data_IF_499380777847
#
_entry.id   IF_499380777847
#
_cell.length_a   1.000
_cell.length_b   1.000
_cell.length_c   1.000
_cell.angle_alpha   90.00
_cell.angle_beta   90.00
_cell.angle_gamma   90.00
#
_symmetry.space_group_name_H-M   'P 1'
#
loop_
_entity.id
_entity.type
_entity.pdbx_description
1 polymer ?
#
# COMPACT_ATOMS: atom_id res chain seq x y z
N UNK A 1 8.46 4.05 -1.73
CA UNK A 1 7.11 3.15 -2.15
C UNK A 1 6.65 2.38 -0.60
N UNK A 2 5.32 1.92 -0.11
CA UNK A 2 4.78 1.20 0.51
C UNK A 2 5.17 0.10 0.10
N UNK A 3 6.08 -0.55 1.20
CA UNK A 3 6.47 -1.92 0.95
C UNK A 3 5.58 -3.09 0.84
N UNK A 4 4.10 -2.62 0.44
CA UNK A 4 3.03 -3.47 0.78
C UNK A 4 2.53 -4.19 -0.74
N UNK A 5 2.45 -5.54 -0.90
CA UNK A 5 2.05 -6.09 -2.52
C UNK A 5 0.95 -6.78 -2.08
N UNK A 6 0.56 -6.21 -3.12
CA UNK A 6 -1.12 -6.92 -3.44
C UNK A 6 -0.83 -8.34 -3.86
N UNK A 7 -1.84 -9.54 -3.45
CA UNK A 7 -1.36 -11.01 -3.59
C UNK A 7 -2.83 -11.43 -4.14
N UNK A 8 -2.31 -12.26 -5.10
CA UNK A 8 -3.88 -12.71 -4.91
C UNK A 8 -3.91 -14.52 -4.61
N UNK A 9 -4.48 -14.53 -3.95
CA UNK A 9 -5.11 -15.87 -2.87
C UNK A 9 -6.24 -16.48 -2.83
N UNK A 10 -6.24 -17.54 -2.06
CA UNK A 10 -7.39 -18.57 -2.42
C UNK A 10 -7.47 -19.04 -0.47
N UNK A 11 -8.85 -18.90 0.18
CA UNK A 11 -8.92 -19.48 1.29
C UNK A 11 -8.46 -20.80 1.85
N UNK A 12 -8.43 -21.22 2.52
CA UNK A 12 -7.36 -22.46 2.86
C UNK A 12 -8.51 -23.87 3.58
N UNK A 13 -9.31 -22.65 4.51
CA UNK A 13 -10.99 -23.26 4.73
C UNK A 13 -10.22 -23.55 6.66
N UNK A 14 -8.96 -23.24 6.72
CA UNK A 14 -8.35 -22.91 8.28
C UNK A 14 -8.76 -21.52 9.17
N UNK A 15 -8.86 -21.39 10.42
CA UNK A 15 -8.74 -20.74 11.50
C UNK A 15 -10.31 -19.62 11.13
N UNK A 16 -11.30 -20.57 11.36
CA UNK A 16 -13.07 -20.29 11.22
C UNK A 16 -13.31 -19.58 10.06
N UNK A 17 -12.38 -19.58 8.78
CA UNK A 17 -12.99 -19.24 7.38
C UNK A 17 -13.14 -20.38 6.51
N UNK A 18 -14.19 -20.26 5.99
CA UNK A 18 -14.90 -21.61 5.00
C UNK A 18 -13.89 -21.16 3.84
N UNK A 19 -13.25 -23.01 3.59
CA UNK A 19 -12.38 -22.83 2.15
C UNK A 19 -13.44 -22.44 1.40
N UNK A 20 -13.21 -21.37 0.19
CA UNK A 20 -13.59 -20.91 -0.86
C UNK A 20 -12.57 -21.03 -1.80
N UNK A 21 -13.17 -21.96 -2.71
CA UNK A 21 -12.44 -22.16 -4.56
C UNK A 21 -11.89 -21.24 -5.07
N UNK A 22 -12.60 -19.85 -4.91
CA UNK A 22 -12.46 -18.42 -5.07
C UNK A 22 -11.20 -18.33 -5.01
N UNK A 23 -11.28 -16.92 -6.27
CA UNK A 23 -9.30 -16.21 -6.00
C UNK A 23 -9.90 -15.31 -5.55
N UNK A 24 -9.12 -14.41 -4.64
CA UNK A 24 -8.94 -13.01 -3.54
C UNK A 24 -8.00 -12.43 -3.95
N UNK A 25 -8.31 -11.36 -4.09
CA UNK A 25 -7.42 -10.46 -4.14
C UNK A 25 -6.77 -9.82 -2.84
N UNK A 26 -5.79 -9.65 -2.27
CA UNK A 26 -5.63 -8.52 -0.87
C UNK A 26 -4.28 -8.49 -0.48
N UNK A 27 -3.80 -7.85 0.62
CA UNK A 27 -2.72 -7.98 1.29
C UNK A 27 -2.32 -8.68 2.50
N UNK A 28 -1.18 -9.57 2.62
CA UNK A 28 -0.65 -10.28 4.05
C UNK A 28 -0.28 -9.60 5.02
N UNK A 29 -0.79 -9.31 6.50
CA UNK A 29 -0.99 -8.93 7.45
C UNK A 29 0.62 -9.26 7.86
N UNK A 30 1.20 -9.64 8.06
CA UNK A 30 2.89 -9.39 7.81
C UNK A 30 3.93 -8.87 7.23
N UNK A 31 3.28 -8.59 5.97
CA UNK A 31 3.82 -7.65 5.41
C UNK A 31 3.00 -6.32 5.17
N UNK A 32 1.98 -6.06 6.10
CA UNK A 32 1.29 -4.42 5.99
C UNK A 32 2.29 -4.32 7.98
N UNK A 33 2.13 -4.91 8.38
CA UNK A 33 2.68 -4.68 10.27
C UNK A 33 4.12 -3.93 9.66
N UNK A 34 5.42 -4.46 9.07
CA UNK A 34 6.41 -3.40 8.56
C UNK A 34 6.23 -2.39 8.11
N UNK A 35 5.35 -1.98 7.66
CA UNK A 35 5.06 -0.51 7.47
C UNK A 35 3.71 0.40 8.14
N UNK A 36 3.21 -0.59 8.86
CA UNK A 36 2.09 -0.23 9.52
C UNK A 36 1.86 -0.80 10.81
N UNK A 37 1.83 -0.84 12.11
CA UNK A 37 1.82 -1.91 13.23
C UNK A 37 0.44 -1.58 13.48
N UNK A 38 -0.38 -0.30 13.67
CA UNK A 38 -1.76 0.15 13.64
C UNK A 38 -2.88 -0.31 12.95
N UNK A 39 -2.62 -1.14 11.52
CA UNK A 39 -3.51 -1.92 10.48
C UNK A 39 -3.49 -2.94 10.45
N UNK A 40 -2.59 -3.59 11.86
CA UNK A 40 -2.59 -4.97 12.19
C UNK A 40 -3.65 -5.59 13.03
N UNK A 41 -3.91 -6.04 13.49
CA UNK A 41 -5.10 -7.08 15.02
C UNK A 41 -4.14 -8.28 15.11
N UNK A 42 -4.37 -8.87 16.29
CA UNK A 42 -3.83 -10.29 16.52
C UNK A 42 -5.50 -10.77 17.21
N UNK A 43 -5.60 -12.27 16.48
CA UNK A 43 -6.79 -13.16 17.18
C UNK A 43 -6.25 -14.18 17.29
N UNK A 44 -6.72 -14.31 18.34
CA UNK A 44 -6.92 -16.15 19.18
C UNK A 44 -7.81 -17.09 18.36
N UNK A 45 -7.80 -17.67 17.50
CA UNK A 45 -9.03 -18.88 17.15
C UNK A 45 -8.19 -20.06 17.02
N UNK A 46 -9.18 -21.36 17.20
CA UNK A 46 -8.90 -22.36 16.64
C UNK A 46 -8.80 -22.75 14.96
N UNK A 47 -7.69 -23.42 15.06
CA UNK A 47 -7.02 -23.39 13.36
C UNK A 47 -7.99 -24.48 12.87
N UNK A 48 -8.10 -25.39 13.76
CA UNK A 48 -8.87 -27.18 13.19
C UNK A 48 -10.22 -26.91 14.41
N UNK A 49 -11.11 -27.41 13.87
CA UNK A 49 -12.29 -27.90 14.67
C UNK A 49 -11.91 -28.81 15.88
N UNK A 50 -11.92 -28.95 16.90
CA UNK A 50 -11.75 -29.58 17.96
C UNK A 50 -9.75 -29.09 18.62
N UNK A 51 -9.27 -28.66 18.15
CA UNK A 51 -8.42 -27.72 18.77
C UNK A 51 -8.82 -27.62 20.09
N UNK A 52 -7.65 -28.04 21.14
CA UNK A 52 -7.80 -27.74 22.69
C UNK A 52 -7.17 -26.51 22.76
N UNK A 53 -6.43 -26.08 21.78
CA UNK A 53 -5.75 -24.35 21.90
C UNK A 53 -5.76 -23.37 21.15
N UNK A 54 -6.36 -22.18 21.51
CA UNK A 54 -6.27 -21.39 20.40
C UNK A 54 -5.15 -20.59 20.10
N UNK A 55 -5.04 -20.37 18.76
CA UNK A 55 -3.57 -20.26 17.67
C UNK A 55 -3.90 -18.50 17.56
N UNK A 56 -2.49 -17.93 17.58
CA UNK A 56 -2.50 -16.63 17.69
C UNK A 56 -2.39 -16.65 16.16
N UNK A 57 -2.72 -16.13 15.75
CA UNK A 57 -2.95 -15.42 13.96
C UNK A 57 -2.95 -13.82 13.70
N UNK A 58 -2.49 -13.30 12.40
CA UNK A 58 -2.51 -11.84 12.44
C UNK A 58 -3.34 -11.94 11.30
N UNK A 59 -4.32 -10.74 11.86
CA UNK A 59 -5.54 -9.80 10.50
C UNK A 59 -5.19 -8.70 10.18
N UNK A 60 -5.35 -8.16 9.15
CA UNK A 60 -5.11 -6.71 8.58
C UNK A 60 -6.70 -5.99 8.52
N UNK A 61 -6.40 -5.14 9.58
CA UNK A 61 -7.91 -4.06 9.69
C UNK A 61 -8.07 -3.41 8.81
N UNK A 62 -8.46 -3.80 7.54
CA UNK A 62 -9.04 -3.24 6.68
C UNK A 62 -9.94 -1.90 6.79
N UNK A 63 -10.45 -1.31 7.58
CA UNK A 63 -10.58 -0.22 7.70
C UNK A 63 -9.12 0.74 8.13
N UNK A 64 -8.59 1.23 8.66
CA UNK A 64 -7.43 1.30 9.17
C UNK A 64 -6.42 1.45 7.78
N UNK A 65 -6.46 0.22 7.17
CA UNK A 65 -5.27 0.21 6.49
C UNK A 65 -6.03 0.46 4.67
N UNK A 66 -7.40 0.60 4.56
CA UNK A 66 -8.19 1.88 3.70
C UNK A 66 -7.47 2.83 3.65
N UNK A 67 -8.27 3.62 5.03
CA UNK A 67 -7.41 5.14 5.13
C UNK A 67 -5.91 5.16 4.54
N UNK A 68 -5.15 4.63 5.28
CA UNK A 68 -3.37 4.76 5.12
C UNK A 68 -3.34 4.68 3.93
N UNK A 69 -3.55 3.61 3.24
CA UNK A 69 -3.50 3.75 1.59
C UNK A 69 -4.13 4.77 0.45
N UNK A 70 -5.14 5.38 1.30
CA UNK A 70 -5.84 6.63 0.30
C UNK A 70 -4.97 7.65 0.50
N UNK A 71 -4.34 7.73 1.97
CA UNK A 71 -3.62 9.33 2.38
C UNK A 71 -1.85 9.15 1.55
N UNK A 72 -1.70 7.91 1.21
CA UNK A 72 -0.31 7.37 0.86
C UNK A 72 -0.69 7.74 -1.04
N UNK A 73 -1.57 7.60 -1.72
CA UNK A 73 -2.36 8.02 -3.14
C UNK A 73 -2.16 9.34 -2.97
N UNK A 74 -2.76 9.97 -2.24
CA UNK A 74 -2.88 11.47 -2.12
C UNK A 74 -1.95 12.17 -1.98
N UNK A 75 -1.35 11.52 -0.62
CA UNK A 75 0.27 12.38 -0.20
C UNK A 75 1.32 12.46 -2.05
N UNK A 76 0.99 10.97 -2.42
CA UNK A 76 1.90 10.64 -3.95
C UNK A 76 1.58 12.10 -4.89
N UNK A 77 0.31 12.00 -5.29
CA UNK A 77 -0.26 12.49 -6.12
C UNK A 77 0.36 14.29 -6.19
N UNK A 78 0.11 14.55 -4.78
CA UNK A 78 0.50 16.22 -4.29
C UNK A 78 1.91 16.44 -4.65
N UNK A 79 2.72 15.12 -4.15
CA UNK A 79 3.99 15.58 -4.33
C UNK A 79 4.67 15.48 -6.24
N UNK A 80 3.57 14.71 -6.72
CA UNK A 80 3.72 14.81 -7.99
C UNK A 80 3.88 15.86 -8.97
N UNK A 81 2.63 16.83 -8.21
CA UNK A 81 1.89 17.69 -8.77
C UNK A 81 2.89 18.84 -8.66
N UNK A 82 3.31 18.91 -7.30
CA UNK A 82 4.59 20.12 -7.40
C UNK A 82 6.06 19.73 -7.65
N UNK A 83 6.16 18.76 -7.61
CA UNK A 83 7.09 18.69 -8.88
C UNK A 83 6.73 18.78 -10.45
N UNK A 84 5.38 18.82 -10.60
CA UNK A 84 5.43 18.83 -11.97
C UNK A 84 5.38 20.71 -12.14
N UNK A 85 4.87 21.28 -11.19
CA UNK A 85 4.53 23.13 -11.03
C UNK A 85 6.18 23.20 -11.55
N UNK A 86 6.88 23.16 -10.36
CA UNK A 86 8.63 23.42 -10.03
C UNK A 86 8.95 23.23 -11.50
N UNK A 87 8.89 22.25 -12.56
CA UNK A 87 9.36 22.12 -13.59
C UNK A 87 9.56 22.93 -14.90
N UNK A 88 7.89 23.22 -14.80
CA UNK A 88 6.97 24.67 -15.65
C UNK A 88 7.86 25.32 -15.27
N UNK A 89 7.40 26.18 -14.03
CA UNK A 89 8.38 27.42 -13.71
C UNK A 89 9.82 27.35 -13.85
N UNK A 90 10.76 26.40 -14.10
CA UNK A 90 12.28 26.34 -14.68
C UNK A 90 12.19 26.60 -16.18
N UNK A 91 10.97 26.59 -17.20
CA UNK A 91 11.41 27.02 -18.39
C UNK A 91 10.93 28.57 -18.69
N UNK A 92 11.69 29.40 -19.25
CA UNK A 92 12.90 29.23 -20.20
C UNK A 92 14.54 30.10 -19.80
N UNK A 93 15.22 29.54 -19.62
CA UNK A 93 16.41 30.24 -19.95
C UNK A 93 17.26 30.19 -20.68
N UNK A 94 16.71 29.41 -21.94
CA UNK A 94 17.46 28.98 -23.10
C UNK A 94 17.16 30.00 -24.13
N UNK A 95 16.80 31.36 -23.88
CA UNK A 95 16.55 32.14 -25.35
C UNK A 95 17.24 33.30 -25.21
N UNK A 96 18.49 33.51 -24.52
CA UNK A 96 19.01 34.87 -24.40
C UNK A 96 20.11 34.90 -25.57
N UNK A 97 19.02 35.47 -26.84
CA UNK A 97 19.47 36.12 -28.19
C UNK A 97 21.01 36.59 -27.54
N UNK A 98 21.97 35.73 -28.83
CA UNK A 98 23.14 36.56 -29.39
C UNK A 98 23.31 37.24 -30.64
N UNK A 99 22.84 38.51 -29.95
CA UNK A 99 22.67 39.41 -30.88
C UNK A 99 24.04 40.34 -30.57
N UNK A 100 25.32 40.27 -31.18
CA UNK A 100 26.20 40.74 -31.76
C UNK A 100 27.66 39.76 -32.34
N UNK A 101 27.76 40.60 -33.42
CA UNK A 101 28.03 41.33 -34.20
C UNK A 101 28.54 41.26 -35.55
N UNK A 102 27.84 42.09 -36.80
CA UNK A 102 29.00 41.78 -38.00
C UNK A 102 29.87 42.95 -37.74
N UNK A 103 30.76 42.55 -38.08
CA UNK A 103 32.15 43.49 -38.50
C UNK A 103 33.42 42.96 -38.99
#
# INVERSE_FOLDING_TARGET
>A
MLGIKLRTYKINGLGEMPKTGEVAVGVIAQEVEKTNLDSVKTRMIKMILGDRQDSEIKVVDYSKFSYMLINAVKELYAKWLDQHNDLQNLKPLSKTRIKKSRL
#
